data_IF_290286171125
#
_entry.id   IF_290286171125
#
_cell.length_a   1.000
_cell.length_b   1.000
_cell.length_c   1.000
_cell.angle_alpha   90.00
_cell.angle_beta   90.00
_cell.angle_gamma   90.00
#
_symmetry.space_group_name_H-M   'P 1'
#
loop_
_entity.id
_entity.type
_entity.pdbx_description
1 polymer ?
#
# COMPACT_ATOMS: atom_id res chain seq x y z
N UNK A 1 -11.33 -11.50 5.95
CA UNK A 1 -10.40 -10.84 5.89
C UNK A 1 -10.41 -9.30 6.37
N UNK A 2 -9.63 -8.73 7.12
CA UNK A 2 -9.86 -7.33 7.86
C UNK A 2 -8.75 -6.57 6.44
N UNK A 3 -9.31 -5.30 6.04
CA UNK A 3 -8.88 -4.64 5.29
C UNK A 3 -9.31 -3.17 5.65
N UNK A 4 -8.25 -2.39 5.29
CA UNK A 4 -8.65 -0.59 5.06
C UNK A 4 -8.59 -0.48 4.21
N UNK A 5 -9.30 0.93 3.55
CA UNK A 5 -9.37 1.64 2.34
C UNK A 5 -9.39 3.03 2.81
N UNK A 6 -8.60 3.92 2.49
CA UNK A 6 -8.68 5.07 2.59
C UNK A 6 -8.56 5.94 1.31
N UNK A 7 -9.39 6.71 0.84
CA UNK A 7 -9.77 7.26 -0.36
C UNK A 7 -8.98 9.23 -0.16
N UNK A 8 -8.49 9.74 -0.87
CA UNK A 8 -8.29 11.00 -1.00
C UNK A 8 -9.47 11.88 -1.41
N UNK A 9 -10.81 11.44 -1.46
CA UNK A 9 -11.96 12.08 -1.96
C UNK A 9 -11.81 12.74 -3.20
N UNK A 10 -10.02 12.51 -4.41
CA UNK A 10 -9.99 13.06 -5.70
C UNK A 10 -9.73 11.94 -6.20
N UNK A 11 -10.31 11.07 -6.25
CA UNK A 11 -10.04 9.43 -7.04
C UNK A 11 -8.79 8.80 -6.66
N UNK A 12 -7.91 9.15 -5.89
CA UNK A 12 -6.89 8.30 -5.47
C UNK A 12 -7.21 7.60 -4.16
N UNK A 13 -6.16 6.65 -3.58
CA UNK A 13 -6.37 5.65 -2.29
C UNK A 13 -5.47 4.74 -2.16
N UNK A 14 -5.20 4.85 -1.09
CA UNK A 14 -4.54 3.55 -0.58
C UNK A 14 -5.62 2.28 0.44
N UNK A 15 -4.89 1.31 -0.20
CA UNK A 15 -5.44 -0.16 0.63
C UNK A 15 -4.75 -1.00 0.75
N UNK A 16 -4.86 -1.54 1.93
CA UNK A 16 -3.93 -2.94 2.17
C UNK A 16 -5.19 -3.61 3.51
N UNK A 17 -3.76 -4.80 3.88
CA UNK A 17 -4.66 -5.94 4.75
C UNK A 17 -4.28 -5.26 5.97
N UNK A 18 -4.39 -5.06 7.12
CA UNK A 18 -3.83 -4.61 8.45
C UNK A 18 -2.47 -5.06 8.78
N UNK A 19 -1.88 -5.93 8.19
CA UNK A 19 -0.49 -6.40 8.49
C UNK A 19 0.30 -5.85 7.12
N UNK A 20 -0.45 -4.97 6.34
CA UNK A 20 0.21 -4.40 5.15
C UNK A 20 0.69 -5.59 3.92
N UNK A 21 -0.32 -6.39 4.12
CA UNK A 21 0.22 -7.47 2.81
C UNK A 21 -0.77 -7.71 2.01
N UNK A 22 -0.06 -7.55 0.27
CA UNK A 22 -0.63 -6.89 -0.87
C UNK A 22 -1.64 -8.45 -1.34
N UNK A 23 -2.76 -8.71 -0.42
CA UNK A 23 -3.70 -10.33 -0.72
C UNK A 23 -4.75 -10.05 -2.35
N UNK A 24 -4.54 -8.77 -2.57
CA UNK A 24 -5.72 -8.58 -3.81
C UNK A 24 -4.51 -7.60 -4.51
N UNK A 25 -4.95 -7.71 -6.01
CA UNK A 25 -4.23 -6.78 -7.24
C UNK A 25 -4.90 -5.27 -6.88
N UNK A 26 -5.64 -4.87 -6.15
CA UNK A 26 -5.79 -3.56 -6.06
C UNK A 26 -5.13 -2.82 -4.81
N UNK A 27 -4.38 -3.96 -3.95
CA UNK A 27 -3.83 -3.32 -2.48
C UNK A 27 -2.71 -2.64 -3.22
N UNK A 28 -2.51 -1.17 -2.24
CA UNK A 28 -1.56 -0.56 -2.51
C UNK A 28 -1.25 0.29 -1.74
N UNK A 29 -0.69 1.25 -1.40
CA UNK A 29 -0.22 2.27 -0.60
C UNK A 29 -0.30 3.53 -1.39
N UNK A 30 -0.64 3.62 -2.88
CA UNK A 30 -0.63 4.56 -3.35
C UNK A 30 -0.98 4.24 -4.55
N UNK A 31 -2.57 4.61 -4.91
CA UNK A 31 -3.09 4.27 -6.42
C UNK A 31 -4.17 5.93 -6.53
N UNK A 32 -3.75 5.76 -7.81
CA UNK A 32 -4.07 7.05 -8.72
C UNK A 32 -4.28 7.15 -9.66
N UNK A 33 -5.38 8.31 -10.40
CA UNK A 33 -5.08 8.52 -11.59
C UNK A 33 -5.01 9.91 -12.20
N UNK A 34 -4.75 10.42 -13.01
CA UNK A 34 -4.33 11.81 -13.65
C UNK A 34 -5.96 12.06 -14.56
N UNK A 35 -6.25 10.88 -14.60
CA UNK A 35 -7.61 10.87 -15.39
C UNK A 35 -8.43 10.09 -15.26
N UNK A 36 -9.57 10.25 -14.03
CA UNK A 36 -10.42 9.67 -13.24
C UNK A 36 -11.80 9.52 -13.90
N UNK A 37 -12.60 8.27 -14.39
CA UNK A 37 -12.07 6.73 -13.76
C UNK A 37 -10.82 6.09 -14.04
N UNK A 38 -10.57 6.33 -15.10
CA UNK A 38 -9.43 5.12 -15.93
C UNK A 38 -8.15 5.47 -15.97
N UNK A 39 -7.12 4.57 -16.45
CA UNK A 39 -5.81 4.65 -16.12
C UNK A 39 -5.01 4.97 -14.75
N UNK A 40 -5.84 4.39 -13.98
CA UNK A 40 -5.09 4.48 -12.72
C UNK A 40 -3.66 3.60 -12.85
N UNK A 41 -2.96 3.85 -11.51
CA UNK A 41 -1.31 3.59 -11.68
C UNK A 41 -1.45 3.40 -10.21
N UNK A 42 -0.74 2.30 -10.12
CA UNK A 42 -0.09 1.67 -8.77
C UNK A 42 1.27 2.58 -8.36
N UNK A 43 1.73 3.71 -8.07
CA UNK A 43 2.61 4.14 -7.70
C UNK A 43 3.42 4.02 -6.28
N UNK A 44 2.74 3.45 -5.61
CA UNK A 44 2.88 2.81 -4.33
C UNK A 44 2.62 1.36 -4.00
N UNK A 45 3.21 0.45 -4.12
CA UNK A 45 2.53 -1.02 -4.24
C UNK A 45 2.62 -1.48 -2.33
N UNK A 46 4.11 -1.57 -1.97
CA UNK A 46 3.93 -2.10 -0.53
C UNK A 46 5.21 -1.37 -0.08
N UNK A 47 5.79 -0.85 1.16
CA UNK A 47 7.05 -0.79 2.20
C UNK A 47 6.96 -1.96 2.51
N UNK A 48 8.63 -1.62 2.54
CA UNK A 48 9.33 -2.87 3.46
C UNK A 48 9.94 -2.35 4.48
N UNK A 49 10.26 -3.16 5.53
CA UNK A 49 9.87 -2.43 6.98
C UNK A 49 11.44 -3.41 7.61
N UNK A 50 12.03 -3.21 8.03
CA UNK A 50 13.51 -3.23 8.65
C UNK A 50 13.73 -2.59 10.10
N UNK A 51 14.14 -3.24 10.70
CA UNK A 51 14.80 -3.33 12.30
C UNK A 51 16.05 -3.21 12.49
N UNK A 52 17.16 -2.28 13.26
CA UNK A 52 17.92 -2.79 13.68
C UNK A 52 18.01 -3.18 15.22
N UNK A 53 18.60 -4.20 15.68
CA UNK A 53 18.74 -4.62 16.97
C UNK A 53 20.21 -4.65 17.31
N UNK A 54 20.91 -4.22 18.29
CA UNK A 54 22.37 -4.63 18.45
C UNK A 54 23.20 -4.89 17.47
N UNK A 55 22.76 -3.84 16.41
CA UNK A 55 23.86 -4.29 15.24
C UNK A 55 23.41 -5.33 14.23
N UNK A 56 22.47 -5.82 14.66
CA UNK A 56 22.01 -7.21 13.68
C UNK A 56 20.37 -6.47 12.49
N UNK A 57 20.29 -6.41 11.57
CA UNK A 57 19.68 -5.91 10.63
C UNK A 57 18.29 -7.81 11.16
N UNK A 58 16.71 -7.45 10.80
CA UNK A 58 15.66 -7.86 10.78
C UNK A 58 14.85 -7.21 9.76
N UNK A 59 14.39 -7.99 9.11
CA UNK A 59 13.08 -7.72 8.34
C UNK A 59 11.65 -7.91 8.91
N UNK A 60 10.91 -7.38 9.06
CA UNK A 60 9.25 -7.42 9.28
C UNK A 60 8.47 -7.66 8.40
N UNK A 61 8.72 -7.30 7.15
CA UNK A 61 7.55 -7.62 5.75
C UNK A 61 8.65 -8.42 4.21
#
# INVERSE_FOLDING_TARGET
TREWLLTNEHGSYASSTIVGCNTRGYHGLLIGSLNPPVNRIMALACCLEMVIVKGKSFNLS
#
